data_IF_643445531195
#
_entry.id   IF_643445531195
#
_cell.length_a   1.000
_cell.length_b   1.000
_cell.length_c   1.000
_cell.angle_alpha   90.00
_cell.angle_beta   90.00
_cell.angle_gamma   90.00
#
_symmetry.space_group_name_H-M   'P 1'
#
loop_
_entity.id
_entity.type
_entity.pdbx_description
1 polymer ?
#
# COMPACT_ATOMS: atom_id res chain seq x y z
N UNK A 1 -2.49 7.35 7.49
CA UNK A 1 -1.18 6.02 7.69
C UNK A 1 -2.28 4.63 7.30
N UNK A 2 -2.22 3.95 6.12
CA UNK A 2 -2.74 3.03 5.53
C UNK A 2 -2.46 1.93 6.50
N UNK A 3 -3.51 1.38 7.54
CA UNK A 3 -2.87 -0.07 8.45
C UNK A 3 -2.93 -1.27 7.68
N UNK A 4 -3.96 -0.90 6.71
CA UNK A 4 -4.13 -2.40 5.84
C UNK A 4 -3.08 -2.44 4.94
N UNK A 5 -2.22 -1.51 4.61
CA UNK A 5 -0.71 -2.08 3.94
C UNK A 5 0.15 -2.60 4.53
N UNK A 6 0.26 -1.70 5.76
CA UNK A 6 1.30 -2.09 6.78
C UNK A 6 1.14 -3.40 7.24
N UNK A 7 -0.47 -4.00 7.45
CA UNK A 7 -0.37 -5.42 7.81
C UNK A 7 -0.15 -6.46 6.78
N UNK A 8 -0.79 -6.28 5.29
CA UNK A 8 -0.17 -7.14 4.33
C UNK A 8 0.85 -7.10 4.36
N UNK A 9 2.01 -6.05 4.47
CA UNK A 9 3.62 -6.52 4.11
C UNK A 9 3.92 -6.94 5.29
N UNK A 10 3.53 -7.24 7.01
CA UNK A 10 3.59 -7.63 7.68
C UNK A 10 3.04 -9.21 7.81
N UNK A 11 2.30 -9.28 7.19
CA UNK A 11 2.15 -10.82 7.46
C UNK A 11 2.51 -11.60 6.25
N UNK A 12 3.23 -11.10 5.00
CA UNK A 12 4.29 -11.58 4.20
C UNK A 12 5.91 -11.74 4.87
N UNK A 13 6.15 -11.10 5.84
CA UNK A 13 7.03 -10.99 6.39
C UNK A 13 8.25 -10.46 5.87
N UNK A 14 7.96 -9.43 5.17
CA UNK A 14 8.42 -8.14 4.07
C UNK A 14 8.80 -6.73 4.86
N UNK A 15 10.38 -6.20 4.84
CA UNK A 15 10.52 -4.91 4.98
C UNK A 15 10.04 -4.21 3.76
N UNK A 16 10.23 -2.53 4.45
CA UNK A 16 9.37 -1.95 3.33
C UNK A 16 10.68 -1.75 1.88
N UNK A 17 11.70 -2.04 2.50
CA UNK A 17 12.94 -2.09 1.07
C UNK A 17 12.68 -3.54 0.21
N UNK A 18 12.09 -4.74 1.01
CA UNK A 18 12.32 -5.74 0.20
C UNK A 18 10.48 -5.62 -0.68
N UNK A 19 9.58 -5.14 0.36
CA UNK A 19 8.00 -4.86 -0.28
C UNK A 19 8.44 -3.89 -1.63
N UNK A 20 9.29 -2.64 -1.40
CA UNK A 20 9.50 -1.59 -2.51
C UNK A 20 10.13 -2.33 -4.21
N UNK A 21 11.19 -3.25 -3.79
CA UNK A 21 12.23 -4.19 -4.58
C UNK A 21 10.61 -4.82 -5.46
N UNK A 22 9.75 -5.81 -4.92
CA UNK A 22 8.97 -6.71 -5.42
C UNK A 22 7.97 -5.71 -6.12
N UNK A 23 7.71 -4.37 -5.58
CA UNK A 23 6.96 -3.68 -6.33
C UNK A 23 7.85 -2.63 -7.45
N UNK A 24 8.91 -2.84 -7.72
CA UNK A 24 9.82 -1.59 -8.62
C UNK A 24 9.68 -0.56 -8.51
N UNK A 25 9.83 -0.11 -7.21
CA UNK A 25 9.53 1.55 -6.62
C UNK A 25 10.76 1.79 -5.68
N UNK A 26 10.57 2.83 -5.52
CA UNK A 26 11.87 3.25 -4.22
C UNK A 26 11.21 2.91 -2.65
N UNK A 27 11.65 2.65 -1.82
CA UNK A 27 11.51 2.23 -0.62
C UNK A 27 10.96 3.61 0.10
N UNK A 28 11.31 4.99 -0.16
CA UNK A 28 10.78 5.99 0.23
C UNK A 28 8.93 6.64 -0.11
N UNK A 29 8.91 5.82 -1.19
CA UNK A 29 7.88 5.95 -2.21
C UNK A 29 6.70 5.09 -1.49
N UNK A 30 7.02 3.43 -1.30
CA UNK A 30 6.68 2.81 -0.91
C UNK A 30 6.12 3.18 0.40
N UNK A 31 7.10 3.84 1.60
CA UNK A 31 6.74 4.28 2.72
C UNK A 31 5.89 5.65 2.59
N UNK A 32 5.86 6.20 2.09
CA UNK A 32 5.15 7.29 1.29
C UNK A 32 3.53 7.05 1.86
N UNK A 33 2.86 5.89 1.13
CA UNK A 33 1.89 5.15 0.11
C UNK A 33 1.14 4.41 1.63
N UNK A 34 2.10 4.08 2.60
CA UNK A 34 2.29 3.59 3.73
C UNK A 34 1.45 4.27 4.62
N UNK A 35 2.35 5.73 4.53
CA UNK A 35 1.72 6.64 5.58
C UNK A 35 0.51 7.63 5.35
N UNK A 36 -0.15 7.31 3.95
CA UNK A 36 -1.12 8.25 3.25
C UNK A 36 -0.18 9.70 2.79
N UNK A 37 0.62 9.79 2.98
CA UNK A 37 1.14 11.07 2.23
C UNK A 37 1.34 11.37 1.01
N UNK A 38 1.00 10.33 0.10
CA UNK A 38 0.83 9.84 -0.99
C UNK A 38 0.06 8.95 -1.52
N UNK A 39 -1.04 9.20 -2.54
CA UNK A 39 -1.53 8.29 -3.74
C UNK A 39 -0.75 7.32 -4.94
N UNK A 40 -0.51 5.86 -5.04
CA UNK A 40 0.07 5.81 -5.98
C UNK A 40 -0.80 6.44 -7.45
N UNK A 41 0.30 6.16 -8.42
CA UNK A 41 -0.90 6.60 -9.87
C UNK A 41 -1.33 4.92 -10.37
N UNK A 42 -2.31 4.74 -10.93
CA UNK A 42 -3.16 3.93 -11.32
C UNK A 42 -2.39 2.94 -11.50
N UNK A 43 -0.74 2.90 -12.37
CA UNK A 43 0.09 2.03 -12.82
C UNK A 43 1.17 1.86 -11.79
N UNK A 44 1.32 2.58 -10.55
CA UNK A 44 2.02 1.65 -9.44
C UNK A 44 0.96 1.23 -8.45
N UNK A 45 -0.40 1.52 -8.56
CA UNK A 45 -1.36 1.36 -7.47
C UNK A 45 -1.57 -0.46 -8.19
N UNK A 46 -1.90 -0.93 -9.32
CA UNK A 46 -1.82 -2.18 -9.89
C UNK A 46 -0.49 -2.52 -9.79
N UNK A 47 0.62 -2.27 -9.95
CA UNK A 47 1.83 -3.07 -9.20
C UNK A 47 1.98 -3.46 -7.85
N UNK A 48 1.99 -2.63 -7.04
CA UNK A 48 1.52 -2.97 -5.41
C UNK A 48 0.59 -3.87 -4.99
N UNK A 49 -0.75 -3.88 -6.04
CA UNK A 49 -1.63 -4.39 -5.39
C UNK A 49 -0.93 -6.39 -6.50
N UNK A 50 -0.77 -6.19 -7.58
CA UNK A 50 -0.40 -7.64 -7.78
C UNK A 50 0.87 -8.01 -7.04
N UNK A 51 2.04 -7.27 -6.33
CA UNK A 51 2.94 -8.08 -5.97
C UNK A 51 2.91 -8.49 -4.08
N UNK A 52 1.51 -7.26 -3.56
CA UNK A 52 1.05 -8.02 -2.06
C UNK A 52 -0.42 -8.57 -2.34
N UNK A 53 -1.07 -9.35 -3.09
CA UNK A 53 -2.24 -9.78 -3.32
C UNK A 53 -3.44 -9.23 -2.89
N UNK A 54 -3.70 -8.24 -3.26
CA UNK A 54 -5.09 -7.13 -2.78
C UNK A 54 -5.96 -6.26 -4.16
N UNK A 55 -6.51 -5.82 -4.36
CA UNK A 55 -7.09 -5.08 -5.49
C UNK A 55 -6.69 -3.62 -5.05
N UNK A 56 -5.73 -2.99 -5.81
CA UNK A 56 -4.89 -1.84 -6.27
C UNK A 56 -6.26 -1.32 -6.39
N UNK A 57 -7.58 -0.97 -6.34
CA UNK A 57 -8.77 0.11 -6.17
C UNK A 57 -9.10 0.33 -4.72
N UNK A 58 -8.28 -0.30 -4.16
CA UNK A 58 -8.38 0.18 -2.71
C UNK A 58 -7.53 1.12 -2.23
N UNK A 59 -6.60 1.92 -2.95
CA UNK A 59 -5.76 3.12 -2.98
C UNK A 59 -6.72 3.94 -2.97
N UNK A 60 -8.12 4.18 -3.61
CA UNK A 60 -8.83 4.59 -4.51
C UNK A 60 -10.27 4.87 -3.38
N UNK A 61 -10.42 3.86 -3.21
CA UNK A 61 -12.08 3.64 -1.71
C UNK A 61 -11.66 4.32 -0.93
N UNK A 62 -12.38 5.60 -1.02
CA UNK A 62 -12.54 6.61 0.26
C UNK A 62 -12.93 5.74 1.01
N UNK A 63 -12.06 5.48 2.47
CA UNK A 63 -12.23 5.22 3.76
C UNK A 63 -13.70 5.70 4.06
N UNK A 64 -14.66 4.95 3.79
CA UNK A 64 -16.10 5.08 4.61
C UNK A 64 -15.83 4.78 6.20
N UNK A 65 -15.24 5.93 6.69
CA UNK A 65 -15.05 6.18 8.22
C UNK A 65 -16.36 5.52 8.82
N UNK A 66 -16.26 4.55 9.05
CA UNK A 66 -17.53 3.85 10.16
C UNK A 66 -17.21 4.30 11.39
N UNK A 67 -17.57 5.93 11.49
CA UNK A 67 -17.74 6.20 13.06
C UNK A 67 -19.23 5.82 13.17
N UNK A 68 -18.77 4.56 13.96
CA UNK A 68 -20.00 3.95 15.21
C UNK A 68 -19.11 4.69 15.85
N UNK A 69 -20.34 5.51 16.15
CA UNK A 69 -20.67 6.39 17.83
C UNK A 69 -20.41 5.70 19.54
#
# INVERSE_FOLDING_TARGET
MRTWLVNIRKEKELTQELAAKECGIARTTYAMYEQGERTPSPSNAKLIGAAMGFNWTLFFEEEIHETCK
#
